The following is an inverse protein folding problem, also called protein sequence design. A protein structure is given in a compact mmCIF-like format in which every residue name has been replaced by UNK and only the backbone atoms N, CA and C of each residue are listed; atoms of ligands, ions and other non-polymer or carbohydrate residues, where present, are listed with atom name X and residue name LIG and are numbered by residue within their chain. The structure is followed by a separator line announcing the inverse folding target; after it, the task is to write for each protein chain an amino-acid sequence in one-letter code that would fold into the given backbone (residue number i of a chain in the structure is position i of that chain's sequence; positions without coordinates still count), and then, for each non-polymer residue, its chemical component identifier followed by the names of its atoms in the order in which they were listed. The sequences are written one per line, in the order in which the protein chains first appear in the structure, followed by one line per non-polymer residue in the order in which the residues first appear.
data_IF_140307975054
#
_entry.id   IF_140307975054
#
_cell.length_a   1.000
_cell.length_b   1.000
_cell.length_c   1.000
_cell.angle_alpha   90.00
_cell.angle_beta   90.00
_cell.angle_gamma   90.00
#
_symmetry.space_group_name_H-M   'P 1'
#
loop_
_entity.id
_entity.type
_entity.pdbx_description
1 polymer ?
#
# COMPACT_ATOMS: atom_id res chain seq x y z
N UNK A 1 13.52 -47.39 32.41
CA UNK A 1 14.42 -45.76 32.41
C UNK A 1 13.17 -45.06 30.99
N UNK A 2 12.52 -44.45 31.69
CA UNK A 2 11.45 -43.48 30.92
C UNK A 2 12.52 -42.34 30.45
N UNK A 3 12.22 -41.78 29.32
CA UNK A 3 12.37 -40.54 28.65
C UNK A 3 11.14 -40.41 27.54
N UNK A 4 10.72 -39.16 28.24
CA UNK A 4 9.25 -39.07 27.92
C UNK A 4 9.31 -38.15 26.42
N UNK A 5 8.84 -38.13 25.51
CA UNK A 5 8.02 -37.55 24.68
C UNK A 5 7.21 -36.47 25.10
N UNK A 6 7.78 -35.32 25.21
CA UNK A 6 7.57 -33.64 25.59
C UNK A 6 6.23 -33.42 24.44
N UNK A 7 5.15 -34.14 24.51
CA UNK A 7 3.67 -33.31 23.69
C UNK A 7 3.61 -32.45 24.82
N UNK A 8 3.96 -31.19 24.35
CA UNK A 8 3.38 -30.23 24.94
C UNK A 8 2.16 -30.01 24.09
N UNK A 9 0.66 -30.46 25.27
CA UNK A 9 -0.44 -30.37 25.09
C UNK A 9 -0.91 -28.87 25.22
N UNK A 10 -0.89 -28.04 24.09
CA UNK A 10 -1.59 -26.82 24.31
C UNK A 10 -3.19 -27.05 24.72
N UNK A 11 -3.41 -26.26 25.85
CA UNK A 11 -4.99 -26.82 27.02
C UNK A 11 -5.73 -26.38 26.16
N UNK A 12 -7.28 -27.18 26.41
CA UNK A 12 -8.25 -25.95 25.32
C UNK A 12 -8.44 -24.95 25.73
N UNK A 13 -8.57 -24.71 26.48
CA UNK A 13 -7.99 -23.26 27.52
C UNK A 13 -7.18 -22.05 26.93
N UNK A 14 -6.37 -23.02 26.64
CA UNK A 14 -4.79 -21.87 25.66
C UNK A 14 -5.37 -21.86 24.52
N UNK A 15 -6.03 -22.26 23.77
CA UNK A 15 -6.64 -22.02 22.70
C UNK A 15 -8.01 -21.31 22.45
N UNK A 16 -8.90 -21.67 23.75
CA UNK A 16 -9.85 -20.25 23.83
C UNK A 16 -9.46 -19.08 24.43
N UNK A 17 -8.30 -18.64 24.94
CA UNK A 17 -7.54 -17.70 25.35
C UNK A 17 -6.78 -17.15 23.64
N UNK A 18 -6.43 -17.90 22.79
CA UNK A 18 -5.95 -17.38 21.79
C UNK A 18 -6.77 -17.13 20.82
N UNK A 19 -8.37 -17.57 20.78
CA UNK A 19 -9.27 -17.33 19.96
C UNK A 19 -9.80 -15.76 20.15
N UNK A 20 -9.72 -15.68 21.44
CA UNK A 20 -10.40 -14.36 21.99
C UNK A 20 -9.26 -13.41 21.66
N UNK A 21 -7.66 -13.57 21.59
CA UNK A 21 -7.11 -12.21 21.42
C UNK A 21 -7.07 -12.48 20.11
N UNK A 22 -6.90 -12.99 19.33
CA UNK A 22 -7.25 -13.11 17.89
C UNK A 22 -8.54 -12.13 16.89
N UNK A 23 -9.51 -12.25 18.16
CA UNK A 23 -10.58 -11.80 17.82
C UNK A 23 -10.57 -10.43 18.57
N UNK A 24 -9.87 -10.29 19.45
CA UNK A 24 -9.58 -8.47 19.60
C UNK A 24 -8.56 -8.08 19.00
N UNK A 25 -8.01 -8.28 18.73
CA UNK A 25 -7.10 -7.66 17.11
C UNK A 25 -7.65 -7.85 16.34
N UNK A 26 -8.14 -8.28 15.56
CA UNK A 26 -9.24 -8.12 14.33
C UNK A 26 -10.06 -7.25 14.67
N UNK A 27 -10.44 -6.90 15.76
CA UNK A 27 -11.80 -5.99 16.18
C UNK A 27 -11.14 -4.87 16.22
N UNK A 28 -9.82 -4.80 17.06
CA UNK A 28 -8.85 -3.64 16.67
C UNK A 28 -8.33 -2.86 15.32
N UNK A 29 -7.92 -3.63 14.55
CA UNK A 29 -7.57 -3.90 13.66
C UNK A 29 -9.04 -3.04 12.43
N UNK A 30 -10.20 -4.08 12.39
CA UNK A 30 -11.08 -3.04 12.14
C UNK A 30 -11.44 -1.36 12.69
N UNK A 31 -11.22 -1.33 14.02
CA UNK A 31 -11.24 -0.20 14.19
C UNK A 31 -10.80 1.27 13.75
N UNK A 32 -9.26 0.83 13.35
CA UNK A 32 -8.25 1.25 12.94
C UNK A 32 -8.38 1.71 11.38
N UNK A 33 -9.01 0.41 10.61
CA UNK A 33 -9.61 0.59 9.01
C UNK A 33 -10.44 1.62 9.19
N UNK A 34 -11.54 1.49 10.11
CA UNK A 34 -12.61 2.60 9.92
C UNK A 34 -12.32 3.55 10.48
N UNK A 35 -11.25 4.15 10.91
CA UNK A 35 -10.90 5.11 11.42
C UNK A 35 -9.93 6.06 10.64
N UNK A 36 -9.14 5.50 9.41
CA UNK A 36 -8.58 5.31 8.72
C UNK A 36 -9.67 5.89 7.09
N UNK A 37 -10.27 5.08 7.16
CA UNK A 37 -10.81 5.68 5.83
C UNK A 37 -11.89 6.04 5.98
N UNK A 38 -12.31 6.85 7.55
CA UNK A 38 -13.61 8.02 7.74
C UNK A 38 -12.40 9.37 7.23
N UNK A 39 -11.04 9.51 8.03
CA UNK A 39 -9.98 10.60 7.66
C UNK A 39 -9.59 10.81 6.16
N UNK A 40 -9.75 9.92 5.28
CA UNK A 40 -9.48 10.09 4.06
C UNK A 40 -10.64 10.61 3.53
N UNK A 41 -12.00 10.06 3.50
CA UNK A 41 -12.87 10.38 2.92
C UNK A 41 -13.36 11.98 3.48
N UNK A 42 -13.13 12.66 4.76
CA UNK A 42 -12.84 13.91 5.55
C UNK A 42 -12.15 14.70 4.20
N UNK A 43 -11.10 14.45 4.20
CA UNK A 43 -9.83 15.19 3.64
C UNK A 43 -10.39 15.10 1.64
N UNK A 44 -10.69 14.10 1.70
CA UNK A 44 -11.57 14.01 -0.08
C UNK A 44 -12.53 15.17 -0.18
N UNK A 45 -13.36 15.49 0.93
CA UNK A 45 -14.30 16.54 1.01
C UNK A 45 -13.96 17.63 0.86
N UNK A 46 -13.00 17.87 1.89
CA UNK A 46 -12.31 19.40 2.56
C UNK A 46 -11.53 19.73 0.92
N UNK A 47 -11.01 18.89 0.10
CA UNK A 47 -10.31 19.17 -1.28
C UNK A 47 -10.93 19.48 -2.17
N UNK A 48 -12.86 18.60 -2.26
CA UNK A 48 -13.39 19.36 -3.20
C UNK A 48 -14.25 21.24 -3.04
N UNK A 49 -14.59 21.06 -1.60
CA UNK A 49 -14.95 22.39 -1.15
C UNK A 49 -13.81 23.32 -1.51
N UNK A 50 -12.55 22.70 -1.26
CA UNK A 50 -11.49 24.06 -1.42
C UNK A 50 -11.18 24.36 -3.26
N UNK A 51 -11.53 23.15 -4.18
CA UNK A 51 -11.64 23.59 -5.18
C UNK A 51 -12.96 24.19 -6.06
N UNK A 52 -14.14 24.14 -5.28
CA UNK A 52 -15.11 24.92 -5.53
C UNK A 52 -14.87 26.09 -5.29
N UNK A 53 -14.03 26.43 -4.12
CA UNK A 53 -13.94 27.99 -3.72
C UNK A 53 -12.71 28.64 -4.59
N UNK A 54 -11.57 28.12 -4.74
CA UNK A 54 -10.84 28.48 -6.08
C UNK A 54 -11.54 28.55 -7.23
N UNK A 55 -12.56 28.09 -7.88
CA UNK A 55 -13.20 28.00 -9.21
C UNK A 55 -14.36 29.42 -9.16
N UNK A 56 -14.89 29.56 -8.12
CA UNK A 56 -15.57 30.98 -7.59
C UNK A 56 -14.59 32.27 -7.38
N UNK A 57 -12.97 31.79 -6.70
CA UNK A 57 -12.55 33.36 -6.93
C UNK A 57 -11.98 33.54 -8.06
N UNK A 58 -12.37 35.25 -8.31
CA UNK A 58 -11.60 35.95 -9.34
C UNK A 58 -10.02 36.73 -8.97
N UNK A 59 -9.15 35.16 -9.78
CA UNK A 59 -8.14 35.81 -9.44
C UNK A 59 -7.58 35.37 -10.55
N UNK A 60 -6.19 35.49 -10.74
CA UNK A 60 -5.10 35.45 -12.33
C UNK A 60 -5.15 33.95 -12.22
N UNK A 61 -5.38 33.49 -13.81
CA UNK A 61 -6.11 32.55 -14.16
C UNK A 61 -4.69 31.33 -13.92
N UNK A 62 -3.32 32.28 -13.98
CA UNK A 62 -1.80 31.72 -13.96
C UNK A 62 -2.01 31.01 -12.12
N UNK A 63 -2.10 31.61 -10.89
CA UNK A 63 -2.32 31.20 -9.87
C UNK A 63 -3.22 30.55 -10.12
N UNK A 64 -4.53 30.68 -10.46
CA UNK A 64 -6.00 29.67 -10.19
C UNK A 64 -5.59 28.35 -10.60
N UNK A 65 -4.43 28.26 -11.54
CA UNK A 65 -4.22 26.89 -12.34
C UNK A 65 -3.25 26.12 -11.61
N UNK A 66 -1.99 26.87 -10.65
CA UNK A 66 -1.37 26.16 -9.73
C UNK A 66 -1.97 25.75 -8.57
N UNK A 67 -3.15 26.71 -8.12
CA UNK A 67 -3.86 26.19 -7.15
C UNK A 67 -4.73 24.66 -7.16
N UNK A 68 -5.44 24.29 -8.80
CA UNK A 68 -6.49 23.98 -9.14
C UNK A 68 -5.54 22.61 -9.08
N UNK A 69 -4.85 22.42 -9.80
CA UNK A 69 -3.93 21.28 -10.36
C UNK A 69 -3.23 21.21 -8.78
N UNK A 70 -2.30 21.57 -7.64
CA UNK A 70 -2.52 21.60 -6.48
C UNK A 70 -3.20 20.05 -6.05
N UNK A 71 -4.65 21.11 -5.86
CA UNK A 71 -5.99 19.91 -4.74
C UNK A 71 -6.28 18.58 -6.20
N UNK A 72 -6.10 18.75 -7.57
CA UNK A 72 -5.96 17.73 -8.03
C UNK A 72 -5.12 16.61 -8.09
N UNK A 73 -3.85 17.29 -7.64
CA UNK A 73 -3.01 15.62 -7.13
C UNK A 73 -3.65 15.51 -5.80
N UNK A 74 -3.60 16.12 -5.12
CA UNK A 74 -4.32 15.58 -3.41
C UNK A 74 -5.03 14.81 -3.34
N UNK A 75 -6.13 15.15 -4.36
CA UNK A 75 -7.44 14.34 -4.90
C UNK A 75 -6.86 12.93 -5.47
N UNK A 76 -5.73 12.77 -6.17
CA UNK A 76 -5.41 11.66 -7.10
C UNK A 76 -4.81 10.79 -5.89
N UNK A 77 -3.59 10.95 -4.88
CA UNK A 77 -3.71 10.53 -4.27
C UNK A 77 -4.33 9.87 -3.10
N UNK A 78 -5.49 10.48 -2.38
CA UNK A 78 -6.47 9.81 -1.62
C UNK A 78 -7.16 8.43 -2.43
N UNK A 79 -7.66 9.01 -3.43
CA UNK A 79 -8.10 8.29 -4.63
C UNK A 79 -7.35 6.48 -4.33
N UNK A 80 -5.83 6.83 -4.74
CA UNK A 80 -4.68 5.88 -4.96
C UNK A 80 -4.68 5.16 -3.56
N UNK A 81 -4.77 6.24 -2.36
CA UNK A 81 -4.94 5.55 -0.88
C UNK A 81 -5.89 4.77 -0.64
N UNK A 82 -7.01 5.55 -0.87
CA UNK A 82 -8.42 4.25 -0.76
C UNK A 82 -8.18 3.32 -1.53
N UNK A 83 -7.44 2.90 -2.26
CA UNK A 83 -7.55 1.59 -3.73
C UNK A 83 -6.34 0.85 -2.71
N UNK A 84 -5.79 1.36 -2.37
CA UNK A 84 -4.12 0.66 -1.90
C UNK A 84 -4.63 0.44 -0.10
N UNK A 85 -5.53 0.94 0.51
CA UNK A 85 -5.85 1.10 1.97
C UNK A 85 -4.12 1.39 2.24
N UNK A 86 -3.38 2.43 2.02
CA UNK A 86 -2.49 2.61 2.74
C UNK A 86 -1.58 4.26 2.41
N UNK A 87 -1.36 5.02 3.48
CA UNK A 87 -1.02 6.03 3.34
C UNK A 87 -0.11 6.35 2.46
N UNK A 88 -0.07 7.26 1.73
CA UNK A 88 0.86 7.70 0.61
C UNK A 88 1.18 9.16 0.70
N UNK A 89 2.62 9.38 0.44
CA UNK A 89 3.18 10.99 -0.18
C UNK A 89 2.68 11.00 -1.60
N UNK A 90 2.37 12.69 -2.45
CA UNK A 90 1.76 12.62 -3.26
C UNK A 90 3.34 12.09 -4.38
N UNK A 91 4.69 11.85 -3.97
CA UNK A 91 5.60 11.55 -4.52
C UNK A 91 5.26 9.35 -4.78
N UNK A 92 4.71 8.93 -4.00
CA UNK A 92 4.30 7.73 -4.10
C UNK A 92 3.20 7.42 -4.78
N UNK A 93 1.95 8.46 -4.68
CA UNK A 93 0.87 8.30 -5.22
C UNK A 93 1.48 8.42 -6.67
N UNK A 94 2.04 9.08 -7.41
CA UNK A 94 2.60 9.87 -8.41
C UNK A 94 3.74 8.51 -9.38
N UNK A 95 4.58 8.11 -8.48
CA UNK A 95 5.26 6.59 -8.92
C UNK A 95 4.17 5.36 -9.45
N UNK A 96 3.22 5.23 -8.11
CA UNK A 96 2.29 4.19 -7.98
C UNK A 96 0.98 4.41 -9.81
N UNK A 97 0.76 5.93 -10.08
CA UNK A 97 0.62 5.66 -11.10
C UNK A 97 0.93 5.55 -12.52
N UNK A 98 2.05 6.11 -12.11
CA UNK A 98 3.14 5.87 -13.45
C UNK A 98 3.42 4.38 -13.67
N UNK A 99 3.67 3.76 -12.48
CA UNK A 99 4.05 2.05 -12.96
C UNK A 99 2.59 1.48 -13.21
N UNK A 100 1.95 1.68 -12.98
CA UNK A 100 0.32 1.30 -13.13
C UNK A 100 0.34 1.13 -14.31
N UNK A 101 0.00 2.79 -15.01
CA UNK A 101 0.17 3.11 -16.11
C UNK A 101 0.88 2.30 -17.37
N UNK A 102 1.89 2.17 -16.90
CA UNK A 102 2.78 1.11 -17.65
C UNK A 102 2.68 -0.23 -18.00
N UNK A 103 2.54 -0.60 -16.96
CA UNK A 103 2.24 -2.11 -16.50
C UNK A 103 0.55 -2.45 -16.07
N UNK A 104 -0.36 -2.12 -16.71
CA UNK A 104 -1.63 -1.82 -16.31
C UNK A 104 -1.92 -3.32 -15.67
N UNK A 105 -1.43 -4.70 -15.83
CA UNK A 105 -1.85 -6.12 -15.29
C UNK A 105 -1.18 -6.11 -14.36
N UNK A 106 -0.55 -4.97 -13.32
CA UNK A 106 -0.40 -5.07 -11.57
C UNK A 106 -1.38 -5.06 -10.97
N UNK A 107 -1.70 -6.29 -9.88
CA UNK A 107 -2.61 -5.80 -9.59
C UNK A 107 -2.69 -5.60 -7.89
N UNK A 108 -3.58 -4.94 -7.14
CA UNK A 108 -2.99 -3.72 -6.19
C UNK A 108 -2.41 -4.52 -5.14
N UNK A 109 -2.31 -5.71 -5.08
CA UNK A 109 -0.77 -6.52 -4.42
C UNK A 109 0.54 -6.41 -4.55
N UNK A 110 0.87 -6.24 -5.83
CA UNK A 110 1.83 -6.39 -6.45
C UNK A 110 2.37 -4.38 -6.61
N UNK A 111 1.36 -3.44 -6.92
CA UNK A 111 1.56 -2.62 -6.41
C UNK A 111 1.85 -1.63 -5.24
N UNK A 112 1.53 -2.59 -4.16
CA UNK A 112 2.09 -2.13 -2.75
C UNK A 112 3.52 -3.14 -2.97
N UNK A 113 3.81 -4.17 -3.06
CA UNK A 113 5.06 -4.72 -3.16
C UNK A 113 6.12 -3.80 -4.30
N UNK A 114 5.37 -3.09 -4.76
CA UNK A 114 6.67 -2.35 -5.61
C UNK A 114 7.01 -0.92 -5.27
N UNK A 115 5.98 -0.62 -4.72
CA UNK A 115 6.24 0.69 -3.61
C UNK A 115 7.28 0.63 -2.47
N UNK A 116 6.94 -0.86 -2.05
CA UNK A 116 7.96 -1.13 -0.65
C UNK A 116 9.31 -1.42 -1.30
N UNK A 117 9.37 -1.85 -2.52
CA UNK A 117 10.71 -2.28 -2.99
C UNK A 117 11.38 -0.65 -3.51
N UNK A 118 10.42 0.18 -3.60
CA UNK A 118 11.01 1.29 -4.01
C UNK A 118 11.43 2.65 -2.67
N UNK A 119 10.69 1.93 -1.84
CA UNK A 119 10.96 2.23 -0.18
C UNK A 119 12.52 1.45 0.48
N UNK A 120 12.86 0.93 -0.17
CA UNK A 120 14.34 -0.18 -0.17
C UNK A 120 14.01 -1.02 0.98
N UNK A 121 12.87 -1.40 0.99
CA UNK A 121 12.59 -2.54 2.09
C UNK A 121 12.88 -3.92 1.41
N UNK A 122 13.59 -4.68 2.00
CA UNK A 122 13.87 -6.21 1.80
C UNK A 122 13.49 -7.13 1.49
N UNK A 123 13.28 -8.31 1.07
CA UNK A 123 12.29 -9.62 0.65
C UNK A 123 11.72 -9.78 1.94
N UNK A 124 12.55 -9.73 3.07
CA UNK A 124 11.86 -10.18 4.12
C UNK A 124 11.18 -9.55 5.06
N UNK A 125 11.35 -8.16 4.93
CA UNK A 125 10.37 -6.99 5.43
C UNK A 125 9.26 -6.75 4.54
N UNK A 126 9.52 -6.81 2.97
CA UNK A 126 8.17 -6.89 2.17
C UNK A 126 7.52 -7.88 2.97
N UNK A 127 7.84 -9.32 2.93
CA UNK A 127 7.15 -10.40 3.07
C UNK A 127 6.35 -10.08 4.48
N UNK A 128 6.86 -9.73 5.39
CA UNK A 128 6.62 -9.66 6.55
C UNK A 128 5.27 -8.55 6.59
N UNK A 129 5.26 -7.43 5.84
CA UNK A 129 4.59 -6.66 5.69
C UNK A 129 2.89 -6.51 4.77
N UNK A 130 3.37 -7.40 3.52
CA UNK A 130 2.37 -8.24 2.83
C UNK A 130 1.86 -9.52 3.72
N UNK A 131 2.20 -10.07 4.45
CA UNK A 131 1.90 -11.79 5.40
C UNK A 131 2.11 -12.37 4.83
N UNK A 132 2.96 -12.62 4.33
CA UNK A 132 3.31 -14.50 3.83
C UNK A 132 4.81 -14.71 4.44
N UNK A 133 5.11 -15.38 3.53
CA UNK A 133 6.35 -16.21 3.82
C UNK A 133 7.36 -15.75 2.85
N UNK A 134 8.52 -15.82 2.82
CA UNK A 134 9.62 -15.27 1.90
C UNK A 134 9.58 -16.29 0.51
N UNK A 135 9.12 -17.73 0.73
CA UNK A 135 8.80 -18.65 -0.60
C UNK A 135 8.08 -17.88 -1.03
N UNK A 136 6.89 -17.57 -0.72
CA UNK A 136 5.30 -16.98 -1.25
C UNK A 136 5.79 -15.75 -2.30
N UNK A 137 6.45 -15.15 -1.54
CA UNK A 137 7.06 -13.68 -1.93
C UNK A 137 8.19 -13.88 -3.18
N UNK A 138 8.80 -14.88 -3.13
CA UNK A 138 9.48 -15.36 -4.46
C UNK A 138 8.65 -15.83 -5.45
N UNK A 139 7.54 -16.73 -5.18
CA UNK A 139 6.65 -16.91 -5.81
C UNK A 139 5.95 -15.32 -7.04
N UNK A 140 5.87 -14.34 -5.86
CA UNK A 140 5.25 -13.36 -6.69
C UNK A 140 6.35 -12.35 -7.29
N UNK A 141 7.60 -12.51 -6.86
CA UNK A 141 8.59 -11.85 -7.37
C UNK A 141 9.00 -12.31 -8.94
N UNK A 142 8.38 -13.72 -8.83
CA UNK A 142 8.42 -14.82 -10.37
C UNK A 142 7.70 -14.02 -11.45
N UNK A 143 6.56 -13.93 -10.49
CA UNK A 143 5.13 -13.28 -11.59
C UNK A 143 5.59 -11.67 -12.05
N UNK A 144 5.72 -11.11 -11.13
CA UNK A 144 6.06 -9.64 -11.17
C UNK A 144 6.84 -9.14 -12.39
N UNK A 145 8.24 -9.76 -12.42
CA UNK A 145 9.17 -10.19 -13.20
C UNK A 145 8.65 -10.48 -14.35
N UNK A 146 7.66 -10.95 -14.92
CA UNK A 146 7.21 -11.56 -16.32
C UNK A 146 6.33 -10.31 -16.16
N UNK A 147 5.32 -10.03 -15.54
CA UNK A 147 4.33 -8.84 -15.51
C UNK A 147 5.15 -7.45 -16.15
N UNK A 148 6.23 -7.41 -15.46
CA UNK A 148 7.08 -6.19 -15.58
C UNK A 148 7.83 -6.00 -16.92
N UNK A 149 8.06 -7.13 -17.74
CA UNK A 149 8.55 -7.75 -18.92
C UNK A 149 10.27 -7.73 -18.54
N UNK A 150 10.14 -7.96 -17.74
CA UNK A 150 12.41 -8.46 -17.33
C UNK A 150 12.78 -9.17 -17.69
N UNK A 151 14.02 -9.17 -18.22
CA UNK A 151 15.11 -10.22 -18.51
C UNK A 151 15.29 -10.57 -17.12
N UNK A 152 16.25 -11.67 -17.36
CA UNK A 152 16.90 -12.78 -16.81
C UNK A 152 17.80 -12.18 -15.47
N UNK A 153 18.37 -11.30 -15.77
CA UNK A 153 19.49 -10.71 -15.10
C UNK A 153 19.03 -9.45 -14.78
N UNK A 154 17.66 -8.81 -14.93
CA UNK A 154 16.79 -7.84 -14.60
C UNK A 154 16.71 -7.58 -13.23
N UNK A 155 16.65 -6.68 -12.54
CA UNK A 155 16.06 -6.76 -11.13
C UNK A 155 15.04 -5.78 -10.58
N UNK A 156 13.83 -6.19 -10.11
CA UNK A 156 12.54 -5.38 -9.86
C UNK A 156 13.12 -4.59 -8.83
N UNK A 157 13.76 -3.85 -8.21
CA UNK A 157 14.63 -3.03 -7.26
C UNK A 157 15.31 -1.91 -8.44
N UNK A 158 15.99 -2.59 -9.16
CA UNK A 158 16.49 -1.49 -9.92
C UNK A 158 15.30 -0.83 -11.40
N UNK A 159 14.81 -1.76 -11.73
CA UNK A 159 13.73 -0.99 -12.65
C UNK A 159 12.81 -0.34 -11.98
N UNK A 160 12.45 -0.23 -10.46
CA UNK A 160 11.21 -0.01 -9.78
C UNK A 160 12.06 1.36 -9.36
N UNK A 161 13.55 1.73 -8.97
CA UNK A 161 14.22 2.76 -8.88
C UNK A 161 14.31 3.89 -9.92
N UNK A 162 14.75 3.18 -11.28
CA UNK A 162 14.82 4.02 -12.42
C UNK A 162 13.12 4.55 -12.83
N UNK A 163 12.46 3.83 -12.49
CA UNK A 163 11.19 4.28 -13.02
C UNK A 163 10.62 5.34 -11.81
N UNK A 164 10.79 5.13 -10.62
CA UNK A 164 10.68 6.84 -9.64
C UNK A 164 11.74 7.73 -10.04
N UNK A 165 12.97 7.60 -10.76
CA UNK A 165 13.25 8.85 -10.93
C UNK A 165 13.03 9.82 -12.43
N UNK A 166 12.63 8.91 -13.10
CA UNK A 166 12.10 9.40 -14.18
C UNK A 166 10.92 10.23 -14.41
#
# INVERSE_FOLDING_TARGET
MNTQTKQEKTSPVDFEQEIEALKTKIASQDKELSRVSAAISEKTTALRDLLDQIYALEIDPGAKRVMTNSCLRMIETEIIEKRLNMELTESDAAFIAKIQKKHPNLNQRELKISLLVKLNYDTKEVARVIGITTRGMESIRYRMHHKLGLGKHESIKTYVSELAVS
#
